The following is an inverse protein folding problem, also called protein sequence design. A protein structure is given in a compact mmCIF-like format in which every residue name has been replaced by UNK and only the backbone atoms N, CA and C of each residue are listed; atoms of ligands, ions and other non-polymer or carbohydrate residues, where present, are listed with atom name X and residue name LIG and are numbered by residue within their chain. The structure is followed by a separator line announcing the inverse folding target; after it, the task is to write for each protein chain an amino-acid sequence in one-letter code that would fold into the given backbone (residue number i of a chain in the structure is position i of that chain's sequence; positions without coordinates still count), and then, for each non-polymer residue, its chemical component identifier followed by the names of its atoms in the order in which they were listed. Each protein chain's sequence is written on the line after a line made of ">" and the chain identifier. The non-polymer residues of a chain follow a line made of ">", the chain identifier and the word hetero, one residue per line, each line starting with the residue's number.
data_IF_697232460815
#
_entry.id   IF_697232460815
#
_cell.length_a   1.000
_cell.length_b   1.000
_cell.length_c   1.000
_cell.angle_alpha   90.00
_cell.angle_beta   90.00
_cell.angle_gamma   90.00
#
_symmetry.space_group_name_H-M   'P 1'
#
loop_
_entity.id
_entity.type
_entity.pdbx_description
1 polymer ?
#
# COMPACT_ATOMS: atom_id res chain seq x y z
N UNK A 1 -3.68 2.77 -13.56
CA UNK A 1 -3.59 3.87 -12.01
C UNK A 1 -4.15 4.89 -12.00
N UNK A 2 -3.34 5.64 -13.04
CA UNK A 2 -3.60 7.03 -13.42
C UNK A 2 -5.77 7.35 -13.25
N UNK A 3 -6.05 6.12 -13.76
CA UNK A 3 -7.64 6.26 -14.19
C UNK A 3 -8.76 5.97 -13.03
N UNK A 4 -8.11 5.75 -11.95
CA UNK A 4 -8.48 5.31 -10.65
C UNK A 4 -7.99 6.55 -9.53
N UNK A 5 -6.68 7.07 -9.72
CA UNK A 5 -6.67 8.17 -9.08
C UNK A 5 -7.40 9.46 -9.45
N UNK A 6 -7.30 9.53 -11.03
CA UNK A 6 -8.48 10.74 -11.55
C UNK A 6 -10.15 10.38 -10.91
N UNK A 7 -10.47 9.09 -10.72
CA UNK A 7 -11.36 9.18 -9.83
C UNK A 7 -12.10 8.97 -8.36
N UNK A 8 -10.40 9.36 -7.72
CA UNK A 8 -10.67 9.50 -6.34
C UNK A 8 -10.11 8.27 -6.00
N UNK A 9 -9.67 7.56 -6.38
CA UNK A 9 -9.71 5.97 -5.92
C UNK A 9 -8.57 5.67 -5.37
N UNK A 10 -7.36 6.04 -4.67
CA UNK A 10 -6.29 5.85 -4.50
C UNK A 10 -6.30 3.98 -3.95
N UNK A 11 -5.47 4.03 -4.71
CA UNK A 11 -4.92 2.19 -4.94
C UNK A 11 -3.41 1.87 -4.23
N UNK A 12 -3.77 1.90 -2.62
CA UNK A 12 -2.58 0.67 -2.07
C UNK A 12 -2.23 -0.83 -1.36
N UNK A 13 -1.52 -1.07 -2.12
CA UNK A 13 -1.45 -2.19 -1.56
C UNK A 13 -0.43 -2.54 -0.25
N UNK A 14 -0.96 -3.95 0.68
CA UNK A 14 -0.59 -4.12 1.24
C UNK A 14 -0.79 -5.73 1.34
N UNK A 15 0.64 -6.48 1.25
CA UNK A 15 1.13 -8.31 1.35
C UNK A 15 1.98 -8.30 2.44
N UNK A 16 1.81 -9.73 2.27
CA UNK A 16 2.56 -10.62 3.35
C UNK A 16 3.76 -11.06 2.68
N UNK A 17 3.97 -11.12 1.64
CA UNK A 17 4.89 -11.80 0.77
C UNK A 17 5.98 -11.22 0.62
N UNK A 18 7.09 -11.98 1.28
CA UNK A 18 8.09 -11.11 1.63
C UNK A 18 9.38 -10.58 0.22
N UNK A 19 8.69 -11.44 -0.86
CA UNK A 19 9.69 -11.16 -2.39
C UNK A 19 8.06 -10.28 -2.73
N UNK A 20 7.32 -9.83 -2.33
CA UNK A 20 6.50 -8.71 -2.99
C UNK A 20 7.10 -7.71 -3.98
N UNK A 21 8.27 -6.75 -3.05
CA UNK A 21 8.97 -5.89 -3.73
C UNK A 21 9.09 -5.47 -5.13
N UNK A 22 9.65 -6.67 -5.85
CA UNK A 22 9.98 -6.99 -7.00
C UNK A 22 8.67 -6.67 -8.09
N UNK A 23 7.72 -7.25 -7.90
CA UNK A 23 6.26 -6.78 -8.16
C UNK A 23 5.64 -5.31 -8.70
N UNK A 24 5.45 -5.63 -6.67
CA UNK A 24 4.39 -4.36 -6.01
C UNK A 24 4.58 -3.12 -6.36
N UNK A 25 6.21 -2.58 -6.59
CA UNK A 25 6.93 -1.79 -7.32
C UNK A 25 6.09 -0.99 -8.59
N UNK A 26 6.48 -2.13 -9.33
CA UNK A 26 6.04 -2.04 -10.85
C UNK A 26 4.51 -1.92 -10.63
N UNK A 27 3.64 -2.32 -10.28
CA UNK A 27 2.12 -2.44 -10.13
C UNK A 27 2.09 -1.20 -10.03
N UNK A 28 2.27 -0.73 -8.07
CA UNK A 28 1.61 0.06 -7.52
C UNK A 28 2.61 1.01 -7.24
N UNK A 29 4.02 1.56 -7.76
CA UNK A 29 4.67 2.05 -8.05
C UNK A 29 5.80 2.40 -6.68
N UNK A 30 6.72 3.22 -6.35
CA UNK A 30 7.50 3.39 -4.95
C UNK A 30 6.91 3.68 -4.09
N UNK A 31 5.75 4.51 -3.95
CA UNK A 31 5.16 4.72 -2.65
C UNK A 31 3.94 4.34 -2.15
N UNK A 32 3.00 3.59 -3.40
CA UNK A 32 1.95 2.65 -2.90
C UNK A 32 1.23 1.43 -2.52
N UNK A 33 2.50 0.71 -1.94
CA UNK A 33 2.93 -0.69 -1.34
C UNK A 33 3.33 -0.42 -0.02
N UNK A 34 2.79 -1.12 0.96
CA UNK A 34 3.43 -1.61 2.26
C UNK A 34 3.59 -3.39 2.54
N UNK A 35 4.89 -3.76 2.34
CA UNK A 35 5.30 -5.27 2.66
C UNK A 35 5.29 -5.46 3.93
N UNK A 36 4.11 -6.42 4.79
CA UNK A 36 4.45 -6.63 6.12
C UNK A 36 4.55 -8.04 6.26
N UNK A 37 6.23 -8.11 6.70
CA UNK A 37 6.15 -9.46 7.55
C UNK A 37 6.18 -9.78 8.97
N UNK A 38 5.44 -9.24 9.39
CA UNK A 38 4.89 -9.75 10.39
C UNK A 38 3.15 -9.39 10.73
N UNK A 39 2.18 -9.78 10.74
CA UNK A 39 0.53 -9.96 10.53
C UNK A 39 0.21 -9.07 11.86
N UNK A 40 0.95 -9.50 13.58
CA UNK A 40 0.62 -8.48 14.68
C UNK A 40 0.21 -7.03 14.48
N UNK A 41 1.44 -6.60 13.30
CA UNK A 41 1.44 -5.31 13.40
C UNK A 41 0.29 -4.44 12.32
N UNK A 42 -0.35 -5.27 11.29
CA UNK A 42 -1.53 -4.74 11.12
C UNK A 42 -2.25 -3.77 11.85
N UNK A 43 -2.61 -4.05 12.80
CA UNK A 43 -3.64 -2.82 13.56
C UNK A 43 -3.30 -2.05 13.36
N UNK A 44 -1.84 -1.64 13.88
CA UNK A 44 -0.90 -0.22 14.50
C UNK A 44 -0.29 0.30 12.97
N UNK A 45 -0.47 -0.17 12.09
CA UNK A 45 0.31 -0.22 10.62
C UNK A 45 -1.27 0.84 9.96
N UNK A 46 -2.34 0.44 10.07
CA UNK A 46 -4.02 0.79 9.05
C UNK A 46 -3.92 1.94 9.78
N UNK A 47 -3.84 2.98 10.94
CA UNK A 47 -4.33 3.81 10.87
C UNK A 47 -3.22 5.24 10.55
N UNK A 48 -1.96 4.86 10.63
CA UNK A 48 -1.17 5.69 9.92
C UNK A 48 -1.01 5.66 8.30
N UNK A 49 -1.21 4.65 7.61
CA UNK A 49 -1.64 4.23 6.38
C UNK A 49 -3.24 5.52 6.45
N UNK A 50 -4.15 5.10 6.64
CA UNK A 50 -5.46 6.10 6.43
C UNK A 50 -5.10 7.28 6.73
N UNK A 51 -4.22 7.92 7.94
CA UNK A 51 -4.02 9.25 7.82
C UNK A 51 -2.96 9.69 6.74
N UNK A 52 -2.32 9.02 6.18
CA UNK A 52 -1.65 9.28 5.06
C UNK A 52 -1.65 9.32 3.70
N UNK A 53 -3.19 8.90 3.86
CA UNK A 53 -4.40 8.80 2.79
C UNK A 53 -5.21 9.98 2.56
N UNK A 54 -5.86 10.34 3.79
CA UNK A 54 -6.76 11.73 3.92
C UNK A 54 -6.28 12.63 4.29
N UNK A 55 -4.99 13.03 3.92
CA UNK A 55 -4.39 14.10 4.57
C UNK A 55 -4.18 15.26 3.37
#
# INVERSE_FOLDING_TARGET
>A
MEELYSTGVLTYCLTLDPHADAYVKRIFGENNYTVIENVERLPEQLPLLFASLTA
#
